data_IF_126301877653
#
_entry.id   IF_126301877653
#
_cell.length_a   1.000
_cell.length_b   1.000
_cell.length_c   1.000
_cell.angle_alpha   90.00
_cell.angle_beta   90.00
_cell.angle_gamma   90.00
#
_symmetry.space_group_name_H-M   'P 1'
#
loop_
_entity.id
_entity.type
_entity.pdbx_description
1 polymer ?
#
# COMPACT_ATOMS: atom_id res chain seq x y z
N UNK A 1 1.84 6.07 -1.73
CA UNK A 1 0.27 5.61 -1.55
C UNK A 1 -0.51 4.70 -2.51
N UNK A 2 -0.42 5.42 -3.71
CA UNK A 2 -0.69 4.78 -4.63
C UNK A 2 -0.48 3.60 -5.21
N UNK A 3 1.02 3.03 -5.29
CA UNK A 3 1.58 1.79 -5.43
C UNK A 3 1.07 0.98 -4.12
N UNK A 4 0.53 1.03 -2.79
CA UNK A 4 0.03 0.48 -1.59
C UNK A 4 -1.52 0.17 -1.99
N UNK A 5 -2.12 1.34 -2.61
CA UNK A 5 -3.66 0.82 -2.88
C UNK A 5 -3.51 0.01 -4.17
N UNK A 6 -2.72 -0.02 -4.93
CA UNK A 6 -2.54 -0.67 -6.28
C UNK A 6 -2.29 -2.53 -5.36
N UNK A 7 -1.67 -2.80 -4.78
CA UNK A 7 -1.35 -3.94 -3.99
C UNK A 7 -3.12 -4.71 -3.51
N UNK A 8 -4.31 -3.52 -3.09
CA UNK A 8 -5.33 -4.38 -3.00
C UNK A 8 -6.19 -4.79 -4.47
N UNK A 9 -6.01 -3.93 -5.53
CA UNK A 9 -6.80 -4.12 -6.84
C UNK A 9 -6.59 -4.83 -7.62
N UNK A 10 -5.12 -4.67 -8.08
CA UNK A 10 -3.81 -4.98 -9.69
C UNK A 10 -2.93 -5.45 -9.04
N UNK A 11 -2.31 -6.78 -8.77
CA UNK A 11 -1.24 -7.56 -8.51
C UNK A 11 -0.59 -7.92 -9.95
N UNK A 12 0.41 -8.39 -10.60
CA UNK A 12 1.18 -8.54 -11.14
C UNK A 12 1.79 -10.15 -10.55
N UNK A 13 1.27 -10.88 -11.65
CA UNK A 13 1.41 -12.63 -11.04
C UNK A 13 3.71 -12.79 -10.96
N UNK A 14 3.81 -11.86 -12.21
CA UNK A 14 5.53 -11.55 -12.05
C UNK A 14 6.29 -10.48 -11.36
N UNK A 15 5.28 -9.71 -10.81
CA UNK A 15 5.75 -8.76 -9.63
C UNK A 15 5.79 -9.86 -7.93
N UNK A 16 5.51 -10.79 -8.01
CA UNK A 16 4.85 -11.31 -6.69
C UNK A 16 6.00 -12.73 -6.57
N UNK A 17 6.11 -13.24 -8.54
CA UNK A 17 7.41 -14.19 -8.08
C UNK A 17 8.75 -13.12 -8.18
N UNK A 18 9.00 -12.49 -8.72
CA UNK A 18 9.99 -11.07 -8.47
C UNK A 18 10.35 -11.48 -6.67
N UNK A 19 8.89 -10.73 -6.53
CA UNK A 19 9.24 -10.79 -5.11
C UNK A 19 9.50 -11.67 -3.96
N UNK A 20 9.24 -12.94 -4.12
CA UNK A 20 9.45 -14.19 -3.88
C UNK A 20 10.90 -14.21 -4.00
N UNK A 21 11.30 -14.51 -4.97
CA UNK A 21 13.01 -14.52 -5.45
C UNK A 21 13.60 -13.57 -4.25
N UNK A 22 13.27 -12.24 -4.44
CA UNK A 22 14.39 -11.05 -3.91
C UNK A 22 13.69 -11.53 -2.36
N UNK A 23 12.76 -12.25 -1.58
CA UNK A 23 12.49 -12.32 0.00
C UNK A 23 13.39 -13.40 0.35
N UNK A 24 13.47 -14.69 -0.65
CA UNK A 24 14.40 -15.79 -0.03
C UNK A 24 15.54 -15.29 -0.19
N UNK A 25 16.16 -14.52 -1.23
CA UNK A 25 17.64 -14.30 -1.19
C UNK A 25 18.01 -13.21 -0.18
N UNK A 26 16.95 -12.54 0.34
CA UNK A 26 17.41 -11.65 1.25
C UNK A 26 17.49 -12.15 2.69
N UNK A 27 16.55 -13.10 2.49
CA UNK A 27 16.50 -14.03 4.12
C UNK A 27 18.03 -14.82 4.53
N UNK A 28 18.76 -15.65 3.18
CA UNK A 28 19.65 -16.20 2.76
C UNK A 28 21.00 -16.01 3.48
N UNK A 29 21.16 -14.37 2.86
CA UNK A 29 22.10 -13.27 2.24
C UNK A 29 22.03 -12.56 4.01
N UNK A 30 21.05 -12.80 4.68
CA UNK A 30 20.60 -12.02 6.34
C UNK A 30 21.49 -13.18 7.27
N UNK A 31 21.32 -14.18 6.92
CA UNK A 31 22.27 -15.57 7.98
C UNK A 31 23.27 -15.75 8.02
N UNK A 32 24.42 -14.97 7.25
CA UNK A 32 25.88 -15.49 6.69
C UNK A 32 26.49 -14.99 8.35
N UNK A 33 27.52 -15.87 8.75
CA UNK A 33 28.36 -15.79 9.99
C UNK A 33 27.34 -15.98 11.46
N UNK A 34 28.53 -16.34 12.24
CA UNK A 34 27.87 -16.97 13.45
C UNK A 34 26.80 -15.75 14.09
N UNK A 35 27.29 -15.13 14.62
CA UNK A 35 26.42 -13.76 15.32
C UNK A 35 24.50 -13.94 14.29
N UNK A 36 24.51 -13.57 13.40
CA UNK A 36 23.68 -13.73 12.76
C UNK A 36 22.78 -15.09 12.90
N UNK A 37 23.22 -15.79 12.90
CA UNK A 37 22.95 -17.08 12.99
C UNK A 37 22.61 -17.63 14.86
N UNK A 38 23.04 -16.72 15.49
CA UNK A 38 22.72 -16.91 17.06
C UNK A 38 21.81 -16.04 17.40
N UNK A 39 21.06 -14.86 16.35
CA UNK A 39 20.25 -14.00 17.05
C UNK A 39 18.98 -14.80 15.80
N UNK A 40 19.27 -15.20 15.10
CA UNK A 40 17.84 -15.93 14.40
C UNK A 40 17.17 -17.39 15.01
N UNK A 41 18.27 -17.67 15.86
CA UNK A 41 17.96 -18.97 16.57
C UNK A 41 17.41 -18.42 17.88
N UNK A 42 17.60 -17.33 18.44
CA UNK A 42 17.07 -16.77 19.79
C UNK A 42 15.88 -16.41 19.23
N UNK A 43 15.68 -15.50 18.57
CA UNK A 43 14.91 -14.53 18.27
C UNK A 43 13.08 -15.72 17.63
N UNK A 44 13.58 -16.85 17.02
CA UNK A 44 12.94 -17.91 16.82
C UNK A 44 12.30 -18.58 17.95
N UNK A 45 12.99 -19.03 18.81
CA UNK A 45 12.68 -19.84 19.77
C UNK A 45 11.43 -19.22 20.95
N UNK A 46 12.40 -17.36 20.94
CA UNK A 46 11.31 -16.53 21.93
C UNK A 46 9.95 -16.64 21.11
N UNK A 47 9.75 -16.45 19.56
CA UNK A 47 8.78 -15.94 18.83
C UNK A 47 8.17 -17.26 18.72
N UNK A 48 8.38 -18.46 17.95
CA UNK A 48 7.42 -19.53 17.79
C UNK A 48 7.91 -20.91 18.55
N UNK A 49 8.20 -20.72 19.75
CA UNK A 49 9.40 -21.51 20.70
C UNK A 49 9.75 -22.93 19.93
N UNK A 50 10.45 -22.51 18.47
CA UNK A 50 11.18 -23.70 17.62
C UNK A 50 11.89 -22.65 16.60
N UNK A 51 13.15 -23.66 16.33
CA UNK A 51 13.26 -22.88 15.32
C UNK A 51 12.98 -23.92 13.79
N UNK A 52 12.29 -22.51 12.60
CA UNK A 52 11.77 -23.22 11.19
C UNK A 52 13.02 -23.87 10.53
N UNK A 53 12.22 -24.69 9.64
CA UNK A 53 13.70 -24.67 8.82
C UNK A 53 13.52 -24.01 7.43
N UNK A 54 14.38 -24.27 6.43
CA UNK A 54 14.58 -23.35 5.94
C UNK A 54 13.54 -23.93 4.96
N UNK A 55 13.33 -25.56 4.91
CA UNK A 55 12.57 -26.02 3.56
C UNK A 55 11.37 -25.57 3.85
N UNK A 56 10.89 -25.56 5.18
CA UNK A 56 9.83 -25.17 5.65
C UNK A 56 9.57 -23.67 4.79
N UNK A 57 10.32 -22.63 6.06
CA UNK A 57 10.08 -21.61 4.77
C UNK A 57 9.88 -21.36 3.54
N UNK A 58 10.68 -21.68 2.87
CA UNK A 58 10.86 -21.77 0.99
C UNK A 58 9.87 -21.87 0.77
N UNK A 59 8.61 -23.46 1.43
CA UNK A 59 7.24 -23.72 0.91
C UNK A 59 6.24 -22.74 1.37
N UNK A 60 5.99 -21.89 2.25
CA UNK A 60 5.15 -20.99 2.55
C UNK A 60 5.86 -19.97 2.48
N UNK A 61 6.96 -19.29 1.32
CA UNK A 61 6.86 -18.20 0.43
C UNK A 61 6.44 -18.46 -0.56
N UNK A 62 6.63 -20.21 -1.02
CA UNK A 62 6.03 -19.97 -2.39
C UNK A 62 4.51 -20.44 -2.67
N UNK A 63 3.88 -20.92 -1.86
CA UNK A 63 2.67 -20.78 -1.80
C UNK A 63 1.88 -19.57 -1.28
N UNK A 64 3.09 -18.44 -1.69
CA UNK A 64 1.98 -17.17 -1.98
C UNK A 64 1.93 -16.56 -3.29
N UNK A 65 0.99 -16.94 -3.39
CA UNK A 65 0.05 -16.10 -4.67
C UNK A 65 -0.35 -15.05 -4.88
N UNK A 66 -0.47 -14.47 -6.00
CA UNK A 66 -1.62 -12.77 -6.42
C UNK A 66 -2.74 -12.84 -5.64
N UNK A 67 -3.61 -13.76 -5.72
CA UNK A 67 -4.69 -13.49 -4.79
C UNK A 67 -4.32 -13.84 -3.39
N UNK A 68 -3.39 -14.45 -2.73
CA UNK A 68 -3.25 -14.20 -1.49
C UNK A 68 -2.75 -13.13 -0.87
N UNK A 69 -1.57 -12.21 -1.80
CA UNK A 69 -1.23 -11.03 -1.80
C UNK A 69 -2.33 -9.95 -1.90
N UNK A 70 -3.14 -10.37 -2.65
CA UNK A 70 -4.41 -8.88 -2.71
C UNK A 70 -5.28 -9.54 -1.38
N UNK A 71 -5.66 -10.71 -0.77
CA UNK A 71 -6.48 -10.85 0.24
C UNK A 71 -6.02 -10.38 1.32
N UNK A 72 -4.19 -10.32 1.74
CA UNK A 72 -3.56 -9.98 3.02
C UNK A 72 -3.74 -8.33 2.62
N UNK A 73 -3.76 -7.88 1.30
CA UNK A 73 -3.84 -6.22 1.29
C UNK A 73 -4.89 -5.76 1.36
N UNK A 74 -5.66 -6.19 1.66
CA UNK A 74 -7.19 -5.60 1.86
C UNK A 74 -7.66 -6.03 3.41
N UNK A 75 -6.94 -7.16 3.78
CA UNK A 75 -7.42 -6.90 5.12
C UNK A 75 -6.28 -5.73 6.34
N UNK A 76 -4.96 -5.30 5.71
CA UNK A 76 -4.32 -4.83 6.13
C UNK A 76 -4.04 -3.32 6.05
N UNK A 77 -4.53 -3.51 4.46
CA UNK A 77 -4.34 -1.75 3.79
C UNK A 77 -5.28 -1.14 3.11
N UNK A 78 -6.45 -2.03 3.30
CA UNK A 78 -8.09 -1.32 2.69
C UNK A 78 -8.52 -0.66 3.45
N UNK A 79 -8.51 0.65 4.07
CA UNK A 79 -9.94 1.20 4.67
C UNK A 79 -9.24 0.70 6.46
N UNK A 80 -7.72 1.44 6.94
CA UNK A 80 -7.47 1.10 7.92
C UNK A 80 -6.65 2.42 8.42
N UNK A 81 -6.92 2.98 9.74
CA UNK A 81 -5.94 3.77 9.94
C UNK A 81 -4.92 4.02 9.75
N UNK A 82 -4.50 4.91 9.28
CA UNK A 82 -2.99 5.20 9.16
C UNK A 82 -2.15 5.72 10.39
N UNK A 83 -1.01 5.31 10.58
CA UNK A 83 -0.29 5.86 11.84
C UNK A 83 0.89 7.05 11.15
N UNK A 84 0.75 8.70 10.78
CA UNK A 84 2.13 9.25 10.09
C UNK A 84 2.84 10.01 11.80
N UNK A 85 4.64 9.73 11.43
CA UNK A 85 5.13 10.70 11.93
C UNK A 85 6.11 11.11 11.20
N UNK A 86 6.27 12.70 10.98
CA UNK A 86 6.86 13.67 10.88
C UNK A 86 7.64 14.69 11.58
N UNK A 87 9.20 14.71 11.32
CA UNK A 87 10.04 16.08 11.72
C UNK A 87 10.36 16.87 11.02
N UNK A 88 10.93 17.84 11.48
CA UNK A 88 11.65 19.36 10.22
C UNK A 88 10.70 19.44 8.88
N UNK A 89 10.87 20.27 8.32
CA UNK A 89 9.87 20.97 7.52
C UNK A 89 8.85 20.51 6.85
N UNK A 90 7.44 20.18 7.58
CA UNK A 90 6.35 19.13 7.24
C UNK A 90 5.34 20.39 6.22
N UNK A 91 5.82 21.40 5.91
CA UNK A 91 4.93 22.14 5.32
C UNK A 91 4.21 21.92 4.03
N UNK A 92 5.10 20.43 3.31
CA UNK A 92 4.73 20.07 2.04
C UNK A 92 3.94 18.47 3.11
N UNK A 93 3.90 18.25 3.88
CA UNK A 93 3.16 17.03 4.20
C UNK A 93 1.43 17.02 3.75
N UNK A 94 1.17 16.34 3.31
CA UNK A 94 -0.23 16.53 3.27
C UNK A 94 -1.17 15.98 4.65
N UNK A 95 -2.57 16.59 4.57
CA UNK A 95 -2.89 16.50 5.98
C UNK A 95 -3.78 14.67 6.20
N UNK A 96 -3.82 14.16 8.14
CA UNK A 96 -4.54 13.28 7.79
C UNK A 96 -5.71 12.32 6.82
N UNK A 97 -6.35 13.19 6.81
CA UNK A 97 -7.60 13.03 5.38
C UNK A 97 -7.16 12.88 4.42
N UNK A 98 -6.20 13.23 4.13
CA UNK A 98 -5.63 12.91 2.79
C UNK A 98 -5.33 11.79 2.03
N UNK A 99 -4.61 10.99 3.33
CA UNK A 99 -3.86 9.57 3.40
C UNK A 99 -4.86 8.42 3.76
N UNK A 100 -5.63 8.85 4.52
CA UNK A 100 -7.04 8.05 5.03
C UNK A 100 -7.78 7.96 3.37
N UNK A 101 -8.05 9.32 2.63
CA UNK A 101 -8.62 9.07 1.56
C UNK A 101 -7.91 8.20 -0.12
N UNK A 102 -6.45 8.60 0.32
CA UNK A 102 -5.70 7.53 -0.78
C UNK A 102 -6.09 6.27 -0.73
N UNK A 103 -6.59 5.48 0.68
CA UNK A 103 -6.67 4.26 0.42
C UNK A 103 -7.91 3.62 -0.24
N UNK A 104 -8.82 4.52 -0.52
CA UNK A 104 -9.77 3.98 -1.16
C UNK A 104 -9.82 4.83 -2.91
N UNK A 105 -9.45 4.26 -3.47
CA UNK A 105 -9.73 4.27 -5.07
C UNK A 105 -10.43 4.61 -5.75
N UNK A 106 -11.27 4.03 -5.24
CA UNK A 106 -13.11 4.77 -5.13
C UNK A 106 -13.46 6.49 -4.81
N UNK A 107 -12.60 6.62 -3.49
CA UNK A 107 -13.51 7.64 -3.27
C UNK A 107 -12.70 8.82 -4.45
N UNK A 108 -11.35 8.42 -4.42
CA UNK A 108 -10.09 9.76 -5.73
C UNK A 108 -10.93 9.61 -6.92
N UNK A 109 -11.84 8.73 -7.59
CA UNK A 109 -12.67 8.76 -8.76
C UNK A 109 -13.72 9.99 -8.47
N UNK A 110 -14.54 9.51 -6.85
CA UNK A 110 -15.84 9.99 -6.89
C UNK A 110 -15.53 11.55 -6.34
N UNK A 111 -13.76 12.15 -5.90
CA UNK A 111 -14.07 13.60 -5.71
C UNK A 111 -13.62 14.08 -7.55
N UNK A 112 -13.23 13.14 -8.67
CA UNK A 112 -12.69 13.52 -9.62
C UNK A 112 -14.27 13.78 -10.33
N UNK A 113 -15.23 12.87 -10.02
CA UNK A 113 -16.38 13.48 -10.54
C UNK A 113 -17.29 14.64 -10.51
N UNK A 114 -17.12 14.59 -8.88
CA UNK A 114 -17.57 15.94 -8.02
C UNK A 114 -17.02 17.28 -8.53
N UNK A 115 -15.62 17.23 -8.10
CA UNK A 115 -14.95 18.34 -9.26
C UNK A 115 -15.13 18.52 -10.36
N UNK A 116 -15.69 17.27 -11.46
CA UNK A 116 -15.83 17.68 -12.61
C UNK A 116 -17.61 18.27 -12.91
N UNK A 117 -18.06 17.99 -11.64
CA UNK A 117 -19.93 17.98 -12.05
C UNK A 117 -19.82 19.90 -11.35
N UNK A 118 -18.71 20.09 -10.07
CA UNK A 118 -19.10 21.31 -9.59
C UNK A 118 -18.52 22.41 -11.10
N UNK A 119 -17.38 22.10 -11.65
CA UNK A 119 -16.95 22.68 -12.24
C UNK A 119 -18.00 22.94 -13.59
N UNK A 120 -19.11 21.87 -14.36
CA UNK A 120 -19.98 21.81 -14.80
C UNK A 120 -20.74 22.88 -14.59
N UNK A 121 -21.07 22.81 -13.33
CA UNK A 121 -22.16 23.46 -12.92
C UNK A 121 -21.83 24.98 -12.50
N UNK A 122 -20.51 25.86 -12.41
CA UNK A 122 -19.58 27.24 -12.35
C UNK A 122 -20.00 27.12 -14.10
N UNK A 123 -19.43 26.28 -15.02
CA UNK A 123 -18.69 26.66 -16.40
C UNK A 123 -20.39 26.99 -16.98
N UNK A 124 -21.70 26.50 -16.73
CA UNK A 124 -23.39 26.89 -16.75
C UNK A 124 -24.02 27.87 -16.08
N UNK A 125 -23.40 28.21 -15.29
CA UNK A 125 -23.98 29.21 -14.50
C UNK A 125 -22.97 30.62 -14.92
N UNK A 126 -22.31 30.65 -15.04
CA UNK A 126 -20.70 31.62 -15.94
C UNK A 126 -21.16 31.91 -17.25
N UNK A 127 -22.03 30.49 -17.76
CA UNK A 127 -22.44 30.70 -19.72
C UNK A 127 -23.79 31.79 -19.00
N UNK A 128 -24.95 31.45 -18.22
CA UNK A 128 -26.13 32.23 -17.99
C UNK A 128 -26.11 33.97 -18.11
N UNK A 129 -25.20 33.71 -17.03
CA UNK A 129 -24.53 35.11 -16.59
C UNK A 129 -24.05 36.30 -17.82
N UNK A 130 -23.58 35.19 -18.48
CA UNK A 130 -23.10 36.33 -19.91
C UNK A 130 -24.07 36.69 -20.73
N UNK A 131 -25.23 36.00 -20.83
CA UNK A 131 -26.85 35.88 -21.71
C UNK A 131 -27.68 36.97 -21.11
N UNK A 132 -27.29 37.04 -20.04
CA UNK A 132 -28.49 38.26 -19.19
C UNK A 132 -28.04 39.34 -19.03
N UNK A 133 -26.76 40.01 -19.39
CA UNK A 133 -26.59 41.46 -19.88
C UNK A 133 -26.07 41.54 -21.15
N UNK A 134 -27.44 41.76 -22.21
CA UNK A 134 -26.50 42.87 -23.37
C UNK A 134 -27.08 44.41 -22.99
N UNK A 135 -26.20 45.19 -22.35
CA UNK A 135 -25.90 46.34 -22.60
C UNK A 135 -25.00 47.29 -22.88
#
# INVERSE_FOLDING_TARGET
MYEMSKLCYRVSEDDVTRARNQMKSSLLLHIDGTSPVAEDIGRQLLTYGRRIPFTELFARIDAVDAKTVKRVANRFIFDKDVAISAMEPIQSLPDYNWFRRMQDLLATLLDYFSLSLVLLVYKRSCIWRKKAFPS
#
